data_IF_535325372874
#
_entry.id   IF_535325372874
#
_cell.length_a   1.000
_cell.length_b   1.000
_cell.length_c   1.000
_cell.angle_alpha   90.00
_cell.angle_beta   90.00
_cell.angle_gamma   90.00
#
_symmetry.space_group_name_H-M   'P 1'
#
loop_
_entity.id
_entity.type
_entity.pdbx_description
1 polymer ?
#
# COMPACT_ATOMS: atom_id res chain seq x y z
N UNK A 1 3.11 7.70 -0.15
CA UNK A 1 2.24 7.34 -1.29
C UNK A 1 1.26 8.29 -1.31
N UNK A 2 0.07 7.47 -0.80
CA UNK A 2 -1.70 7.78 -0.46
C UNK A 2 -2.00 9.28 -0.72
N UNK A 3 -1.06 9.66 0.50
CA UNK A 3 -1.47 11.54 0.70
C UNK A 3 -1.04 12.09 -0.21
N UNK A 4 0.19 12.18 -0.46
CA UNK A 4 1.01 12.58 -1.38
C UNK A 4 0.26 12.82 -2.76
N UNK A 5 -0.22 11.60 -3.25
CA UNK A 5 -1.03 10.97 -4.47
C UNK A 5 -2.44 12.31 -4.89
N UNK A 6 -3.42 12.00 -2.92
CA UNK A 6 -4.25 12.88 -3.00
C UNK A 6 -4.14 14.12 -2.83
N UNK A 7 -3.54 14.66 -2.40
CA UNK A 7 -3.36 15.97 -2.35
C UNK A 7 -2.77 16.85 -3.61
N UNK A 8 -2.04 16.22 -5.03
CA UNK A 8 -1.47 15.93 -5.65
C UNK A 8 -2.97 16.28 -6.67
N UNK A 9 -3.56 14.83 -6.58
CA UNK A 9 -4.43 14.92 -7.89
C UNK A 9 -5.96 15.29 -7.09
N UNK A 10 -6.46 15.96 -5.80
CA UNK A 10 -7.50 16.67 -5.40
C UNK A 10 -8.27 15.70 -5.24
N UNK A 11 -7.69 14.16 -4.54
CA UNK A 11 -8.46 13.00 -4.54
C UNK A 11 -7.93 12.33 -3.91
N UNK A 12 -9.02 10.85 -3.72
CA UNK A 12 -8.56 10.59 -2.32
C UNK A 12 -7.41 9.53 -2.07
N UNK A 13 -6.32 9.48 -3.12
CA UNK A 13 -5.26 9.25 -3.16
C UNK A 13 -5.39 7.93 -3.48
N UNK A 14 -6.51 7.03 -3.60
CA UNK A 14 -6.80 5.73 -3.20
C UNK A 14 -6.71 4.92 -4.28
N UNK A 15 -6.37 5.74 -5.81
CA UNK A 15 -5.55 5.23 -6.50
C UNK A 15 -4.41 5.68 -7.07
N UNK A 16 -3.06 5.75 -7.54
CA UNK A 16 -2.02 5.93 -7.95
C UNK A 16 -1.80 5.85 -9.49
N UNK A 17 -1.82 6.41 -9.97
CA UNK A 17 -1.74 6.24 -11.79
C UNK A 17 -0.05 6.08 -11.41
N UNK A 18 0.30 4.88 -12.00
CA UNK A 18 1.34 4.28 -12.26
C UNK A 18 2.64 5.31 -13.28
N UNK A 19 1.74 5.61 -14.17
CA UNK A 19 3.03 6.43 -15.35
C UNK A 19 3.42 7.67 -14.95
N UNK A 20 2.71 8.26 -13.82
CA UNK A 20 2.91 9.63 -13.08
C UNK A 20 4.46 9.18 -12.72
N UNK A 21 4.81 8.21 -12.07
CA UNK A 21 6.02 7.32 -11.27
C UNK A 21 7.18 7.51 -12.08
N UNK A 22 8.12 7.68 -11.50
CA UNK A 22 9.48 7.47 -11.62
C UNK A 22 10.25 6.25 -11.77
N UNK A 23 11.38 5.54 -12.41
CA UNK A 23 11.67 4.14 -12.17
C UNK A 23 11.97 4.06 -9.90
N UNK A 24 12.46 4.82 -10.11
CA UNK A 24 13.05 4.89 -8.83
C UNK A 24 11.14 4.61 -7.45
N UNK A 25 10.41 5.76 -7.66
CA UNK A 25 9.22 5.96 -6.93
C UNK A 25 8.53 4.02 -7.39
N UNK A 26 8.66 3.72 -8.15
CA UNK A 26 7.73 2.72 -8.55
C UNK A 26 8.60 1.39 -7.83
N UNK A 27 9.93 1.30 -7.42
CA UNK A 27 10.71 0.32 -6.66
C UNK A 27 10.52 0.52 -5.09
N UNK A 28 10.49 2.00 -4.67
CA UNK A 28 9.79 2.53 -3.51
C UNK A 28 8.56 2.05 -3.25
N UNK A 29 7.46 1.91 -4.20
CA UNK A 29 6.20 1.55 -3.74
C UNK A 29 6.48 0.31 -3.97
N UNK A 30 6.46 -0.46 -4.85
CA UNK A 30 6.99 -1.91 -4.53
C UNK A 30 7.29 -2.16 -3.12
N UNK A 31 8.44 -1.92 -2.63
CA UNK A 31 9.04 -2.07 -1.86
C UNK A 31 7.79 -1.76 -0.20
N UNK A 32 6.95 -1.08 -0.23
CA UNK A 32 6.06 -0.77 0.82
C UNK A 32 5.34 -2.24 0.83
N UNK A 33 4.56 -2.80 0.03
CA UNK A 33 3.66 -3.11 -0.20
C UNK A 33 4.07 -4.82 0.36
N UNK A 34 5.26 -4.91 0.31
CA UNK A 34 6.09 -6.30 1.07
C UNK A 34 5.94 -6.02 2.83
N UNK A 35 6.07 -4.61 2.70
CA UNK A 35 6.00 -4.29 4.61
C UNK A 35 4.56 -4.51 5.32
N UNK A 36 3.67 -4.23 4.16
CA UNK A 36 2.35 -4.12 4.54
C UNK A 36 1.95 -5.60 4.58
N UNK A 37 2.29 -6.36 3.88
CA UNK A 37 1.73 -8.14 3.77
C UNK A 37 2.22 -8.41 5.23
N UNK A 38 3.38 -8.34 5.02
CA UNK A 38 4.15 -8.91 6.50
C UNK A 38 3.51 -8.57 7.73
N UNK A 39 3.26 -7.66 7.99
CA UNK A 39 2.04 -6.95 9.16
C UNK A 39 0.89 -7.34 9.10
N UNK A 40 0.13 -7.52 7.96
CA UNK A 40 -1.27 -8.35 7.49
C UNK A 40 -0.95 -9.53 7.80
N UNK A 41 0.27 -10.26 7.78
CA UNK A 41 0.26 -11.47 7.96
C UNK A 41 0.52 -11.96 9.59
N UNK A 42 1.24 -11.20 10.25
CA UNK A 42 1.43 -11.00 11.93
C UNK A 42 -0.26 -11.00 12.07
N UNK A 43 -0.65 -10.03 11.79
CA UNK A 43 -2.21 -9.47 12.80
C UNK A 43 -2.69 -10.85 12.54
N UNK A 44 -3.18 -11.65 10.87
CA UNK A 44 -3.73 -12.39 10.73
C UNK A 44 -3.69 -13.70 11.81
N UNK A 45 -2.15 -13.75 11.83
CA UNK A 45 -1.61 -15.15 13.20
C UNK A 45 -1.97 -14.73 14.62
N UNK A 46 -2.03 -13.33 14.66
CA UNK A 46 -2.38 -13.07 16.34
C UNK A 46 -3.82 -13.10 16.71
N UNK A 47 -4.47 -13.00 15.65
CA UNK A 47 -5.78 -12.72 16.17
C UNK A 47 -6.62 -14.04 15.40
N UNK A 48 -6.46 -14.81 14.62
CA UNK A 48 -6.28 -16.05 14.07
C UNK A 48 -7.88 -15.50 13.14
N UNK A 49 -8.05 -14.60 12.40
CA UNK A 49 -8.42 -13.83 11.93
C UNK A 49 -9.23 -14.72 10.14
N UNK A 50 -8.57 -16.01 10.10
CA UNK A 50 -8.63 -17.02 9.01
C UNK A 50 -10.13 -17.83 9.76
N UNK A 51 -10.41 -17.80 10.45
CA UNK A 51 -11.78 -18.79 11.49
C UNK A 51 -12.85 -18.34 11.22
N UNK A 52 -13.04 -16.59 10.84
CA UNK A 52 -13.66 -16.09 10.39
C UNK A 52 -14.38 -15.98 9.51
N UNK A 53 -14.22 -16.69 8.37
CA UNK A 53 -14.28 -16.74 6.83
C UNK A 53 -14.94 -18.15 6.56
#
# INVERSE_FOLDING_TARGET
FRTKHGLLNNDSGRYINLEVLTKEEKMKLKRCFKTISSVQEYIKLTFNLSHFM
#
